data_IF_335397541995
#
_entry.id   IF_335397541995
#
_cell.length_a   1.000
_cell.length_b   1.000
_cell.length_c   1.000
_cell.angle_alpha   90.00
_cell.angle_beta   90.00
_cell.angle_gamma   90.00
#
_symmetry.space_group_name_H-M   'P 1'
#
loop_
_entity.id
_entity.type
_entity.pdbx_description
1 polymer ?
#
# COMPACT_ATOMS: atom_id res chain seq x y z
N UNK A 1 -41.46 -4.85 23.12
CA UNK A 1 -39.84 -4.94 22.94
C UNK A 1 -39.70 -5.37 21.38
N UNK A 2 -39.87 -4.57 20.49
CA UNK A 2 -39.29 -5.65 19.08
C UNK A 2 -39.01 -4.58 18.04
N UNK A 3 -39.08 -3.11 18.41
CA UNK A 3 -38.45 -2.49 16.99
C UNK A 3 -36.98 -1.57 17.07
N UNK A 4 -36.24 -2.27 17.71
CA UNK A 4 -34.78 -2.09 18.10
C UNK A 4 -33.72 -3.32 16.45
N UNK A 5 -34.40 -4.15 16.12
CA UNK A 5 -33.35 -4.81 15.35
C UNK A 5 -33.82 -4.77 13.74
N UNK A 6 -35.19 -4.02 13.81
CA UNK A 6 -34.75 -3.54 11.72
C UNK A 6 -34.30 -1.89 11.63
N UNK A 7 -33.69 -1.31 12.01
CA UNK A 7 -32.39 -0.02 11.94
C UNK A 7 -31.41 -0.69 12.06
N UNK A 8 -31.07 -1.56 12.16
CA UNK A 8 -29.81 -1.65 12.48
C UNK A 8 -29.60 -3.22 11.41
N UNK A 9 -30.39 -3.80 10.42
CA UNK A 9 -29.86 -4.55 9.07
C UNK A 9 -29.84 -3.20 8.15
N UNK A 10 -30.55 -2.44 8.39
CA UNK A 10 -30.55 -1.22 6.70
C UNK A 10 -29.47 -0.87 6.55
N UNK A 11 -29.02 0.09 7.37
CA UNK A 11 -27.39 0.52 7.79
C UNK A 11 -26.77 -0.64 7.40
N UNK A 12 -26.73 -1.81 7.79
CA UNK A 12 -25.47 -2.44 7.68
C UNK A 12 -25.27 -2.89 6.65
N UNK A 13 -26.99 -3.27 5.39
CA UNK A 13 -26.77 -2.95 4.14
C UNK A 13 -26.30 -2.14 3.44
N UNK A 14 -26.16 -0.65 3.57
CA UNK A 14 -25.89 0.22 3.14
C UNK A 14 -24.34 0.82 3.08
N UNK A 15 -23.77 0.40 4.19
CA UNK A 15 -22.62 0.32 4.26
C UNK A 15 -22.10 -0.86 3.76
N UNK A 16 -22.58 -1.95 3.25
CA UNK A 16 -21.82 -2.51 2.69
C UNK A 16 -21.92 -2.62 1.20
N UNK A 17 -22.96 -1.95 0.79
CA UNK A 17 -23.13 -1.71 -0.71
C UNK A 17 -21.71 -0.92 -0.99
N UNK A 18 -21.69 0.40 -0.15
CA UNK A 18 -20.64 1.61 -0.27
C UNK A 18 -19.40 0.71 -0.22
N UNK A 19 -19.10 0.22 0.42
CA UNK A 19 -17.74 -0.79 0.45
C UNK A 19 -17.67 -1.60 -0.93
N UNK A 20 -18.74 -1.90 -1.37
CA UNK A 20 -18.71 -3.07 -2.68
C UNK A 20 -18.65 -1.93 -3.62
N UNK A 21 -18.98 -1.19 -3.73
CA UNK A 21 -19.30 0.11 -5.40
C UNK A 21 -17.28 0.46 -4.92
N UNK A 22 -16.93 0.50 -3.80
CA UNK A 22 -15.09 1.27 -3.91
C UNK A 22 -14.64 0.12 -4.11
N UNK A 23 -14.55 -1.33 -3.62
CA UNK A 23 -13.71 -2.03 -3.96
C UNK A 23 -14.26 -2.40 -5.59
N UNK A 24 -15.04 -2.45 -6.15
CA UNK A 24 -15.25 -2.49 -7.68
C UNK A 24 -14.55 -1.74 -8.26
N UNK A 25 -14.42 0.21 -7.90
CA UNK A 25 -13.47 0.79 -8.47
C UNK A 25 -12.02 0.80 -8.48
N UNK A 26 -11.73 0.17 -6.90
CA UNK A 26 -10.03 -0.23 -6.96
C UNK A 26 -9.84 -1.65 -7.89
N UNK A 27 -10.66 -2.11 -8.10
CA UNK A 27 -10.51 -3.50 -9.49
C UNK A 27 -9.78 -2.59 -10.57
N UNK A 28 -10.79 -1.91 -10.65
CA UNK A 28 -11.06 -1.04 -11.97
C UNK A 28 -9.48 -0.75 -12.32
N UNK A 29 -9.18 0.52 -11.17
CA UNK A 29 -8.13 1.13 -11.70
C UNK A 29 -7.13 0.17 -11.43
N UNK A 30 -6.74 -0.98 -10.42
CA UNK A 30 -5.74 -2.58 -10.98
C UNK A 30 -5.64 -2.83 -12.10
N UNK A 31 -6.89 -2.99 -12.73
CA UNK A 31 -6.61 -3.52 -14.31
C UNK A 31 -6.50 -2.73 -14.54
N UNK A 32 -6.21 -1.50 -14.61
CA UNK A 32 -5.30 -0.52 -15.24
C UNK A 32 -4.18 -0.51 -15.49
N UNK A 33 -4.07 -0.34 -13.95
CA UNK A 33 -2.16 0.10 -13.82
C UNK A 33 -1.62 -1.47 -14.09
N UNK A 34 -2.33 -2.55 -14.18
CA UNK A 34 -1.69 -3.74 -14.50
C UNK A 34 -1.46 -3.82 -16.36
N UNK A 35 -2.14 -3.06 -16.93
CA UNK A 35 -2.71 -2.78 -18.34
C UNK A 35 -1.53 -1.72 -18.72
N UNK A 36 -1.27 -1.25 -17.87
CA UNK A 36 -0.17 0.19 -18.39
C UNK A 36 1.23 -0.67 -18.18
N UNK A 37 1.59 -1.68 -17.00
CA UNK A 37 2.15 -2.00 -16.66
C UNK A 37 3.15 -2.68 -17.67
N UNK A 38 1.95 -3.62 -18.52
CA UNK A 38 2.49 -4.84 -19.52
C UNK A 38 2.49 -4.00 -20.86
N UNK A 39 2.32 -2.70 -21.36
CA UNK A 39 2.37 -1.93 -22.00
C UNK A 39 3.73 -0.91 -22.09
N UNK A 40 4.60 -0.86 -20.78
CA UNK A 40 5.58 -0.53 -20.85
C UNK A 40 6.49 -1.42 -21.88
N UNK A 41 7.44 -0.10 -22.77
CA UNK A 41 8.71 -0.76 -23.54
C UNK A 41 9.79 -1.40 -22.60
N UNK A 42 10.56 -2.28 -23.04
CA UNK A 42 11.32 -3.16 -22.33
C UNK A 42 12.79 -2.16 -22.16
N UNK A 43 12.73 -0.86 -22.62
CA UNK A 43 13.75 -0.35 -22.24
C UNK A 43 13.57 1.08 -21.30
N UNK A 44 12.28 0.81 -20.99
CA UNK A 44 10.94 1.28 -19.74
C UNK A 44 13.15 2.08 -18.98
N UNK A 45 12.70 3.43 -18.39
CA UNK A 45 13.16 3.47 -17.29
C UNK A 45 13.23 3.05 -15.75
N UNK A 46 13.83 1.76 -14.91
CA UNK A 46 13.37 0.62 -14.01
C UNK A 46 12.62 1.22 -12.67
N UNK A 47 13.31 2.59 -12.32
CA UNK A 47 12.39 3.23 -11.59
C UNK A 47 10.61 4.09 -12.41
N UNK A 48 10.34 4.50 -13.28
CA UNK A 48 9.34 4.12 -13.76
C UNK A 48 8.78 3.11 -13.58
N UNK A 49 8.92 2.07 -14.49
CA UNK A 49 8.38 0.89 -14.27
C UNK A 49 8.13 -0.18 -12.89
N UNK A 50 9.06 0.58 -11.90
CA UNK A 50 9.15 0.45 -10.37
C UNK A 50 7.95 1.39 -9.48
N UNK A 51 7.34 2.55 -10.13
CA UNK A 51 6.61 3.30 -9.60
C UNK A 51 5.03 2.50 -10.12
N UNK A 52 5.00 1.86 -11.37
CA UNK A 52 3.43 1.63 -11.91
C UNK A 52 3.40 0.44 -11.00
N UNK A 53 4.81 -0.44 -10.78
CA UNK A 53 4.94 -1.71 -9.83
C UNK A 53 3.96 -1.07 -8.49
N UNK A 54 5.00 -0.38 -8.13
CA UNK A 54 4.11 0.11 -6.53
C UNK A 54 2.59 0.67 -6.38
N UNK A 55 1.91 1.39 -7.41
CA UNK A 55 0.64 1.51 -7.65
C UNK A 55 -0.05 0.42 -7.95
N UNK A 56 0.07 -0.49 -8.66
CA UNK A 56 -0.50 -1.90 -8.28
C UNK A 56 -0.18 -2.59 -6.91
N UNK A 57 0.90 -2.56 -6.35
CA UNK A 57 0.90 -3.17 -4.99
C UNK A 57 -0.05 -2.27 -3.98
N UNK A 58 -0.14 -1.45 -4.23
CA UNK A 58 -1.17 -0.07 -3.25
C UNK A 58 -2.67 -0.52 -3.65
N UNK A 59 -3.10 -0.42 -4.99
CA UNK A 59 -4.65 -0.89 -4.95
C UNK A 59 -4.88 -2.39 -4.82
N UNK A 60 -3.48 -3.53 -4.96
CA UNK A 60 -3.80 -5.03 -4.33
C UNK A 60 -4.11 -4.81 -2.60
N UNK A 61 -3.08 -4.10 -1.90
CA UNK A 61 -3.50 -3.37 -0.22
C UNK A 61 -4.94 -3.21 0.18
N UNK A 62 -5.28 -2.33 -0.89
CA UNK A 62 -6.58 -1.30 -0.39
C UNK A 62 -7.95 -2.69 -1.30
N UNK A 63 -7.62 -3.75 -1.47
CA UNK A 63 -8.76 -5.10 -1.89
C UNK A 63 -8.35 -6.45 -1.04
N UNK A 64 -7.31 -5.83 -0.21
CA UNK A 64 -7.07 -6.97 1.05
C UNK A 64 -6.23 -8.31 0.22
N UNK A 65 -5.53 -7.55 -1.04
CA UNK A 65 -4.50 -9.10 -1.82
C UNK A 65 -2.86 -8.87 -1.13
N UNK A 66 -2.79 -8.83 0.24
CA UNK A 66 -1.69 -8.51 1.03
C UNK A 66 -0.39 -9.36 0.35
N UNK A 67 -0.33 -10.84 0.17
CA UNK A 67 0.76 -11.58 -0.62
C UNK A 67 1.22 -11.06 -1.69
N UNK A 68 -0.02 -10.81 -2.35
CA UNK A 68 0.63 -10.37 -3.85
C UNK A 68 1.23 -8.39 -3.88
N UNK A 69 0.62 -7.66 -3.18
CA UNK A 69 1.16 -6.22 -2.26
C UNK A 69 2.22 -6.57 -1.81
N UNK A 70 2.61 -7.70 -1.14
CA UNK A 70 4.42 -7.68 -0.90
C UNK A 70 4.96 -8.07 -1.66
N UNK A 71 4.91 -8.40 -2.66
CA UNK A 71 6.05 -9.05 -3.71
C UNK A 71 5.44 -7.70 -4.67
N UNK A 72 5.22 -7.32 -5.16
CA UNK A 72 4.90 -6.18 -5.75
C UNK A 72 6.04 -4.84 -5.39
N UNK A 73 5.56 -4.97 -3.99
CA UNK A 73 5.98 -3.49 -3.21
C UNK A 73 7.49 -3.73 -3.35
N UNK A 74 7.52 -5.20 -2.52
CA UNK A 74 9.52 -5.62 -2.49
C UNK A 74 10.55 -5.21 -3.47
N UNK A 75 9.82 -5.94 -4.50
CA UNK A 75 10.24 -5.73 -6.19
C UNK A 75 10.47 -3.92 -6.40
N UNK A 76 9.48 -3.26 -6.32
CA UNK A 76 9.29 -1.96 -6.55
C UNK A 76 10.71 -1.21 -5.57
N UNK A 77 10.37 -1.91 -3.82
CA UNK A 77 11.34 -1.16 -3.51
C UNK A 77 12.91 -1.46 -3.36
N UNK A 78 13.35 -2.69 -3.96
CA UNK A 78 14.87 -3.04 -4.60
C UNK A 78 15.41 -2.13 -5.36
N UNK A 79 14.43 -1.75 -6.43
CA UNK A 79 15.00 -0.74 -7.41
C UNK A 79 14.90 0.39 -6.97
N UNK A 80 14.26 0.95 -6.16
CA UNK A 80 14.15 2.37 -5.37
C UNK A 80 15.58 2.08 -5.15
N UNK A 81 16.17 1.30 -3.66
CA UNK A 81 17.34 1.45 -3.27
C UNK A 81 18.08 1.42 -4.54
N UNK A 82 18.40 0.70 -5.21
CA UNK A 82 19.13 0.59 -6.04
C UNK A 82 19.38 2.20 -7.35
N UNK A 83 18.68 2.48 -7.31
CA UNK A 83 18.10 4.01 -8.15
C UNK A 83 18.48 5.16 -7.03
N UNK A 84 18.60 4.72 -5.85
CA UNK A 84 18.53 5.99 -4.23
C UNK A 84 17.26 7.15 -4.57
N UNK A 85 16.48 6.28 -5.05
CA UNK A 85 14.56 7.27 -4.76
C UNK A 85 14.44 6.84 -3.90
N UNK A 86 14.53 7.44 -2.43
CA UNK A 86 14.23 7.50 -1.25
C UNK A 86 13.27 7.56 -0.72
N UNK A 87 12.33 8.33 -1.34
CA UNK A 87 11.02 9.21 -1.26
C UNK A 87 10.15 7.88 -1.64
N UNK A 88 10.62 6.92 -2.91
CA UNK A 88 9.49 6.28 -3.42
C UNK A 88 9.66 4.83 -2.03
N UNK A 89 11.06 4.65 -2.26
CA UNK A 89 11.76 3.54 -1.17
C UNK A 89 10.85 3.38 0.16
N UNK A 90 10.77 4.15 0.57
CA UNK A 90 9.97 4.98 2.03
C UNK A 90 8.48 4.54 1.75
N UNK A 91 8.25 5.39 1.09
CA UNK A 91 6.78 5.10 0.53
C UNK A 91 6.27 3.24 -0.03
N UNK A 92 7.36 3.04 -0.66
CA UNK A 92 7.21 0.89 -0.47
C UNK A 92 7.19 0.46 0.76
N UNK A 93 8.11 0.76 1.63
CA UNK A 93 8.54 0.36 2.81
C UNK A 93 6.87 0.59 3.90
N UNK A 94 6.37 1.46 3.36
CA UNK A 94 5.08 1.79 4.43
C UNK A 94 4.13 0.43 3.42
N UNK A 95 3.64 0.48 2.49
CA UNK A 95 3.01 -0.93 1.50
C UNK A 95 3.50 -2.03 2.35
N UNK A 96 5.21 -2.25 2.09
CA UNK A 96 5.14 -3.62 2.80
C UNK A 96 4.77 -3.83 4.47
N UNK A 97 4.65 -2.56 5.22
CA UNK A 97 4.57 -2.71 6.41
C UNK A 97 2.96 -2.99 6.34
N UNK A 98 2.41 -2.42 5.16
CA UNK A 98 0.69 -2.39 5.89
C UNK A 98 -0.12 -4.01 5.26
N UNK A 99 1.09 -4.74 4.11
CA UNK A 99 0.52 -6.18 4.17
C UNK A 99 0.77 -7.25 5.25
N UNK A 100 0.98 -7.04 6.39
CA UNK A 100 0.52 -7.41 7.72
C UNK A 100 1.56 -9.34 7.21
N UNK A 101 2.72 -9.15 6.42
CA UNK A 101 3.49 -10.32 6.21
C UNK A 101 4.31 -10.37 7.42
N UNK A 102 5.10 -11.33 7.56
CA UNK A 102 6.06 -12.09 9.05
C UNK A 102 7.36 -11.31 9.01
N UNK A 103 7.71 -10.37 8.13
CA UNK A 103 8.58 -9.37 8.13
C UNK A 103 8.06 -8.12 7.80
N UNK A 104 7.04 -7.45 7.94
CA UNK A 104 6.48 -6.40 7.78
C UNK A 104 7.08 -5.24 8.91
N UNK A 105 7.15 -5.24 10.36
CA UNK A 105 7.48 -4.89 11.45
C UNK A 105 9.18 -4.47 10.83
N UNK A 106 10.09 -5.50 10.03
CA UNK A 106 10.94 -5.06 9.90
C UNK A 106 11.31 -4.13 8.34
N UNK A 107 10.51 -4.29 7.77
CA UNK A 107 10.10 -3.41 6.19
C UNK A 107 9.88 -1.82 6.72
N UNK A 108 9.21 -1.95 7.70
CA UNK A 108 8.93 -0.64 8.59
C UNK A 108 9.85 0.11 9.28
N UNK A 109 10.93 -1.09 10.15
CA UNK A 109 12.21 -0.42 10.51
C UNK A 109 13.01 0.34 9.61
N UNK A 110 12.99 -0.57 8.30
CA UNK A 110 14.17 0.10 7.54
C UNK A 110 13.41 1.25 6.40
N UNK A 111 11.99 1.33 6.71
CA UNK A 111 11.21 2.61 5.80
C UNK A 111 11.76 3.39 6.97
N UNK A 112 11.42 3.50 8.42
CA UNK A 112 12.23 4.88 9.56
C UNK A 112 13.66 5.06 9.41
N UNK A 113 14.54 3.85 9.31
CA UNK A 113 15.90 4.30 8.82
C UNK A 113 16.69 5.08 7.47
N UNK A 114 15.37 4.64 6.60
CA UNK A 114 15.54 5.75 5.17
C UNK A 114 15.52 7.24 5.48
N UNK A 115 14.04 7.05 6.07
CA UNK A 115 12.96 8.52 6.19
C UNK A 115 13.88 9.66 6.80
N UNK A 116 14.87 8.78 8.24
CA UNK A 116 15.46 9.85 8.94
C UNK A 116 17.13 9.81 8.20
N UNK A 117 17.52 9.34 7.52
CA UNK A 117 18.81 9.13 6.87
C UNK A 117 18.96 9.98 5.21
N UNK A 118 17.96 9.78 4.60
CA UNK A 118 17.40 10.85 3.68
C UNK A 118 16.92 11.75 3.75
N UNK A 119 17.04 12.64 2.48
CA UNK A 119 15.99 13.81 2.35
C UNK A 119 14.91 13.11 1.14
N UNK A 120 13.43 12.86 2.21
CA UNK A 120 11.94 12.58 1.89
C UNK A 120 11.33 13.74 2.93
N UNK A 121 10.09 13.75 2.18
CA UNK A 121 9.17 14.31 2.79
C UNK A 121 8.87 14.16 4.12
N UNK A 122 8.95 15.13 5.20
CA UNK A 122 8.58 15.04 6.52
C UNK A 122 7.46 14.31 6.70
N UNK A 123 6.50 14.30 6.16
CA UNK A 123 4.89 13.96 6.19
C UNK A 123 5.11 12.16 6.04
N UNK A 124 6.16 11.80 5.28
CA UNK A 124 6.14 10.31 5.35
C UNK A 124 6.81 9.75 5.97
N UNK A 125 7.56 10.48 7.04
CA UNK A 125 8.82 10.03 8.29
C UNK A 125 7.30 9.88 9.53
N UNK A 126 6.57 11.08 9.62
CA UNK A 126 5.27 11.04 10.71
C UNK A 126 4.55 9.80 10.59
N UNK A 127 3.99 9.60 9.03
CA UNK A 127 3.40 8.35 9.19
C UNK A 127 4.19 7.10 9.60
N UNK A 128 5.20 7.06 8.95
CA UNK A 128 5.92 5.42 9.78
C UNK A 128 6.07 5.44 11.00
N UNK A 129 6.55 6.82 11.65
CA UNK A 129 6.54 6.73 13.24
C UNK A 129 5.07 6.29 13.87
N UNK A 130 3.68 6.79 13.39
CA UNK A 130 2.44 7.09 13.80
C UNK A 130 2.29 5.15 13.98
N UNK A 131 3.04 4.23 13.24
CA UNK A 131 2.97 2.64 12.71
C UNK A 131 3.56 1.97 13.91
N UNK A 132 4.71 2.91 14.66
CA UNK A 132 5.38 2.22 16.01
C UNK A 132 4.36 2.39 17.00
N UNK A 133 3.98 3.72 17.02
CA UNK A 133 3.11 3.78 18.51
C UNK A 133 1.78 2.56 18.14
N UNK A 134 1.18 2.25 16.81
CA UNK A 134 0.47 1.35 17.29
C UNK A 134 0.71 -0.55 17.20
N UNK A 135 2.29 -0.42 16.49
CA UNK A 135 3.23 -1.77 16.87
C UNK A 135 3.58 -2.06 18.86
N UNK A 136 3.92 -0.64 19.40
CA UNK A 136 4.03 -0.66 20.41
C UNK A 136 2.64 -0.14 21.69
N UNK A 137 1.55 -1.57 21.90
CA UNK A 137 0.26 -0.78 22.55
C UNK A 137 0.90 -1.25 24.40
N UNK A 138 0.74 -0.51 25.13
CA UNK A 138 0.64 -0.24 26.18
C UNK A 138 1.22 -1.46 27.12
#
# INVERSE_FOLDING_TARGET
MSDNDSMKGENSAIQAIDQSESVEEIRKLLTEARKRLKAMPDNSIPVDRARVLLDVAELQLGIGQGAEAWQHARESFSVFIDYEHWQDAVEAADILYQCGHKDSIRALAQGIWLAVTYPVKAQTTVTLLDHIIDETPD
#
